data_IF_507061209773
#
_entry.id   IF_507061209773
#
_cell.length_a   1.000
_cell.length_b   1.000
_cell.length_c   1.000
_cell.angle_alpha   90.00
_cell.angle_beta   90.00
_cell.angle_gamma   90.00
#
_symmetry.space_group_name_H-M   'P 1'
#
loop_
_entity.id
_entity.type
_entity.pdbx_description
1 polymer ?
#
# COMPACT_ATOMS: atom_id res chain seq x y z
N UNK A 1 12.25 3.46 -14.45
CA UNK A 1 12.80 3.63 -13.69
C UNK A 1 12.16 3.83 -12.42
N UNK A 2 12.42 4.23 -11.73
CA UNK A 2 11.99 3.96 -9.75
C UNK A 2 10.43 5.39 -9.81
N UNK A 3 10.89 6.58 -10.59
CA UNK A 3 10.36 7.62 -10.41
C UNK A 3 8.86 7.62 -11.47
N UNK A 4 8.88 7.09 -12.94
CA UNK A 4 8.32 6.26 -13.51
C UNK A 4 7.10 5.78 -12.56
N UNK A 5 7.48 5.01 -12.52
CA UNK A 5 6.61 3.75 -11.89
C UNK A 5 5.98 4.33 -10.47
N UNK A 6 6.42 5.10 -9.86
CA UNK A 6 5.97 5.92 -8.67
C UNK A 6 4.98 6.78 -8.82
N UNK A 7 5.02 7.62 -9.99
CA UNK A 7 4.00 8.00 -10.75
C UNK A 7 2.69 7.39 -11.06
N UNK A 8 2.94 6.66 -11.81
CA UNK A 8 1.95 5.76 -12.04
C UNK A 8 1.04 4.94 -11.39
N UNK A 9 1.93 4.72 -10.16
CA UNK A 9 1.35 3.90 -8.92
C UNK A 9 0.58 5.14 -8.07
N UNK A 10 0.76 6.19 -7.73
CA UNK A 10 -0.10 7.61 -7.35
C UNK A 10 -1.12 7.66 -8.34
N UNK A 11 -1.10 7.56 -9.79
CA UNK A 11 -2.17 8.13 -10.65
C UNK A 11 -3.24 6.80 -10.56
N UNK A 12 -2.91 5.56 -10.26
CA UNK A 12 -3.29 4.88 -10.47
C UNK A 12 -4.33 4.30 -8.56
N UNK A 13 -3.77 4.65 -7.95
CA UNK A 13 -4.48 5.28 -6.43
C UNK A 13 -5.65 6.75 -6.85
N UNK A 14 -4.95 7.52 -7.45
CA UNK A 14 -6.20 8.57 -7.40
C UNK A 14 -6.95 7.95 -7.95
N UNK A 15 -7.11 7.14 -9.32
CA UNK A 15 -8.25 6.78 -9.61
C UNK A 15 -8.91 5.93 -8.99
N UNK A 16 -8.72 5.13 -8.40
CA UNK A 16 -9.19 4.01 -7.25
C UNK A 16 -9.99 4.84 -6.02
N UNK A 17 -9.88 5.86 -5.85
CA UNK A 17 -10.01 6.82 -4.52
C UNK A 17 -11.02 7.91 -5.66
N UNK A 18 -10.98 7.90 -6.71
CA UNK A 18 -12.42 8.95 -7.17
C UNK A 18 -13.52 8.46 -6.83
N UNK A 19 -14.60 9.12 -7.29
CA UNK A 19 -15.98 8.76 -7.17
C UNK A 19 -15.82 7.74 -8.17
N UNK A 20 -15.14 7.62 -9.21
CA UNK A 20 -15.69 6.48 -10.22
C UNK A 20 -14.83 5.00 -9.89
N UNK A 21 -14.29 5.37 -9.16
CA UNK A 21 -13.30 4.42 -8.78
C UNK A 21 -13.75 3.20 -7.79
N UNK A 22 -12.81 2.43 -6.99
CA UNK A 22 -12.79 1.37 -6.44
C UNK A 22 -14.09 1.80 -5.80
N UNK A 23 -14.96 1.23 -5.10
CA UNK A 23 -16.30 1.88 -3.72
C UNK A 23 -15.46 1.40 -2.75
N UNK A 24 -14.56 -0.06 -2.69
CA UNK A 24 -14.04 -0.40 -1.51
C UNK A 24 -12.82 0.89 -0.88
N UNK A 25 -11.94 1.71 -2.07
CA UNK A 25 -11.07 2.29 -1.08
C UNK A 25 -11.85 3.57 -1.20
N UNK A 26 -13.16 3.89 -1.21
CA UNK A 26 -13.37 4.98 -1.20
C UNK A 26 -14.18 5.24 0.07
N UNK A 27 -14.33 4.14 0.97
CA UNK A 27 -14.62 4.13 1.63
C UNK A 27 -13.86 4.21 3.07
N UNK A 28 -12.48 3.45 2.80
CA UNK A 28 -11.35 3.63 3.84
C UNK A 28 -10.94 5.07 3.85
N UNK A 29 -10.59 5.03 5.64
CA UNK A 29 -10.47 6.50 6.00
C UNK A 29 -9.07 6.09 6.68
N UNK A 30 -8.07 7.09 7.27
CA UNK A 30 -6.71 6.71 7.65
C UNK A 30 -7.15 6.31 8.86
N UNK A 31 -8.19 6.42 9.57
CA UNK A 31 -8.66 5.54 10.69
C UNK A 31 -8.77 4.37 10.84
N UNK A 32 -9.81 3.70 9.74
CA UNK A 32 -9.92 1.92 9.36
C UNK A 32 -9.09 1.49 8.68
N UNK A 33 -7.97 1.99 8.41
CA UNK A 33 -6.77 1.41 8.06
C UNK A 33 -5.53 0.73 8.53
N UNK A 34 -5.91 1.34 9.79
CA UNK A 34 -4.62 1.70 10.80
C UNK A 34 -3.83 0.32 10.80
N UNK A 35 -5.18 -0.93 11.45
CA UNK A 35 -5.01 -2.22 11.76
C UNK A 35 -4.45 -3.08 10.25
N UNK A 36 -4.09 -2.09 9.45
CA UNK A 36 -3.75 -3.27 8.50
C UNK A 36 -2.21 -2.63 8.34
N UNK A 37 -2.39 -0.95 8.30
CA UNK A 37 -0.82 -0.94 8.49
C UNK A 37 -0.08 -1.62 9.59
N UNK A 38 -0.53 -1.62 10.86
CA UNK A 38 0.28 -2.31 11.70
C UNK A 38 0.75 -3.98 11.32
N UNK A 39 -0.48 -4.53 10.73
CA UNK A 39 -0.21 -5.65 10.08
C UNK A 39 0.96 -6.08 9.40
N UNK A 40 0.88 -4.81 8.38
CA UNK A 40 1.69 -4.93 7.09
C UNK A 40 3.06 -4.95 7.67
N UNK A 41 3.34 -3.94 9.17
CA UNK A 41 4.86 -3.86 9.47
C UNK A 41 5.18 -5.05 10.03
N UNK A 42 4.60 -5.96 10.31
CA UNK A 42 4.89 -7.26 10.94
C UNK A 42 5.17 -8.38 9.82
N UNK A 43 4.45 -7.92 9.01
CA UNK A 43 4.70 -9.03 7.69
C UNK A 43 6.12 -8.42 7.28
N UNK A 44 6.18 -7.65 7.38
CA UNK A 44 7.76 -7.28 6.92
C UNK A 44 8.96 -8.01 7.63
N UNK A 45 9.07 -7.96 8.83
CA UNK A 45 9.68 -8.17 10.19
C UNK A 45 9.43 -9.45 9.61
N UNK A 46 8.42 -10.39 9.42
CA UNK A 46 8.60 -11.33 8.94
C UNK A 46 9.25 -12.29 7.87
N UNK A 47 9.25 -11.68 7.06
CA UNK A 47 9.92 -11.57 5.81
C UNK A 47 11.74 -11.63 6.14
N UNK A 48 11.81 -10.36 6.71
CA UNK A 48 12.81 -10.42 6.89
C UNK A 48 13.73 -11.32 7.45
N UNK A 49 12.90 -11.58 8.93
CA UNK A 49 13.87 -12.37 9.82
C UNK A 49 13.84 -14.31 9.12
N UNK A 50 13.02 -14.16 8.56
CA UNK A 50 12.67 -15.77 7.64
C UNK A 50 13.50 -15.55 6.04
N UNK A 51 14.10 -14.54 6.04
CA UNK A 51 14.69 -14.39 4.76
C UNK A 51 14.24 -14.88 3.37
N UNK A 52 12.81 -14.29 3.16
CA UNK A 52 12.17 -14.75 2.11
C UNK A 52 12.12 -13.25 1.54
N UNK A 53 12.87 -12.76 0.91
CA UNK A 53 13.35 -12.23 -0.06
C UNK A 53 12.00 -11.94 -0.77
N UNK A 54 11.68 -12.71 -1.70
CA UNK A 54 10.26 -12.55 -2.99
C UNK A 54 8.93 -11.85 -1.80
N UNK A 55 8.73 -12.78 -0.78
CA UNK A 55 7.81 -12.29 0.36
C UNK A 55 8.24 -10.54 1.07
N UNK A 56 9.11 -9.97 1.36
CA UNK A 56 9.41 -9.21 1.44
C UNK A 56 9.10 -8.08 0.39
N UNK A 57 9.45 -8.13 -0.75
CA UNK A 57 9.08 -7.18 -1.88
C UNK A 57 7.66 -7.32 -2.16
N UNK A 58 7.00 -8.27 -1.74
CA UNK A 58 5.57 -8.24 -1.82
C UNK A 58 4.96 -7.42 -0.62
N UNK A 59 5.64 -7.27 0.33
CA UNK A 59 4.86 -6.63 1.33
C UNK A 59 5.76 -5.26 1.62
N UNK A 60 6.55 -5.04 1.21
CA UNK A 60 7.14 -3.67 0.50
C UNK A 60 6.25 -3.11 0.04
N UNK A 61 5.52 -3.36 -1.25
CA UNK A 61 4.67 -2.87 -2.09
C UNK A 61 3.60 -2.72 -1.58
N UNK A 62 2.99 -3.95 -0.53
CA UNK A 62 1.72 -3.57 0.31
C UNK A 62 1.80 -2.06 0.97
N UNK A 63 2.78 -2.25 1.60
CA UNK A 63 3.41 -0.81 2.48
C UNK A 63 2.90 0.50 1.86
N UNK A 64 4.14 0.55 0.45
CA UNK A 64 3.46 1.78 -0.45
C UNK A 64 2.44 1.91 -0.74
N UNK A 65 1.61 1.38 -0.95
CA UNK A 65 0.02 1.08 -1.53
C UNK A 65 -0.31 1.95 -0.30
N UNK A 66 -0.57 1.50 1.29
CA UNK A 66 -0.87 1.88 2.55
C UNK A 66 -0.31 3.42 2.56
N UNK A 67 0.77 3.85 2.14
CA UNK A 67 1.67 5.10 2.44
C UNK A 67 1.15 6.20 1.08
N UNK A 68 0.68 5.50 0.02
CA UNK A 68 0.22 6.51 -0.90
C UNK A 68 -1.32 7.03 -0.60
N UNK A 69 -2.28 5.69 -0.05
CA UNK A 69 -3.19 5.95 -0.10
C UNK A 69 -3.67 6.93 1.62
N UNK A 70 -2.38 7.02 2.47
CA UNK A 70 -2.76 7.78 3.33
C UNK A 70 -2.62 9.48 2.63
N UNK A 71 -1.64 9.30 1.73
CA UNK A 71 -1.28 10.54 0.89
C UNK A 71 -2.55 11.11 1.02
N UNK A 72 -3.88 10.77 0.23
CA UNK A 72 -5.16 11.61 -0.12
C UNK A 72 -5.75 11.58 0.71
#
# INVERSE_FOLDING_TARGET
>A
MLGSNFKELVGIMETLRSKDGCHWDNEQTHESLKSCLIEEVYEIVDAVDSKDTEGLKEELADLFFLIIFYCK
#
